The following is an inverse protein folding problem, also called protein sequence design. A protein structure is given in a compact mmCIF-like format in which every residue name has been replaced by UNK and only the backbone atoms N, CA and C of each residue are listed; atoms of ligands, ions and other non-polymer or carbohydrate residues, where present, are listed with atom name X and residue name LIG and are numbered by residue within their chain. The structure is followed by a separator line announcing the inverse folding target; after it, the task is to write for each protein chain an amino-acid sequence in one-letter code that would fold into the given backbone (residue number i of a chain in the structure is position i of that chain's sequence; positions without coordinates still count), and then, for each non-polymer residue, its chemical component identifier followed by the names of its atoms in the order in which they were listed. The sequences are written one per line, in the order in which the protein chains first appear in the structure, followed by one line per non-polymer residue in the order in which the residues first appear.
data_IF_879379113849
#
_entry.id   IF_879379113849
#
_cell.length_a   1.000
_cell.length_b   1.000
_cell.length_c   1.000
_cell.angle_alpha   90.00
_cell.angle_beta   90.00
_cell.angle_gamma   90.00
#
_symmetry.space_group_name_H-M   'P 1'
#
loop_
_entity.id
_entity.type
_entity.pdbx_description
1 polymer ?
#
# COMPACT_ATOMS: atom_id res chain seq x y z
N UNK A 1 -51.75 12.68 24.59
CA UNK A 1 -51.38 13.40 25.86
C UNK A 1 -49.98 13.27 26.28
N UNK A 2 -49.51 14.06 25.79
CA UNK A 2 -48.45 14.88 26.49
C UNK A 2 -47.34 14.47 27.65
N UNK A 3 -46.03 14.59 27.12
CA UNK A 3 -45.09 14.96 27.43
C UNK A 3 -44.38 15.31 28.84
N UNK A 4 -43.69 14.78 28.72
CA UNK A 4 -42.70 15.37 30.53
C UNK A 4 -41.18 15.87 29.67
N UNK A 5 -40.87 16.75 29.61
CA UNK A 5 -40.80 17.90 30.28
C UNK A 5 -39.28 18.24 30.76
N UNK A 6 -38.20 19.07 29.47
CA UNK A 6 -36.98 19.65 29.78
C UNK A 6 -36.75 20.59 30.88
N UNK A 7 -36.02 20.89 31.57
CA UNK A 7 -35.67 21.64 32.65
C UNK A 7 -34.89 21.31 33.98
N UNK A 8 -33.94 21.68 34.40
CA UNK A 8 -33.17 23.09 34.18
C UNK A 8 -32.15 23.29 34.28
N UNK A 9 -31.30 24.42 33.64
CA UNK A 9 -29.81 24.89 34.41
C UNK A 9 -29.32 25.22 35.55
N UNK A 10 -28.02 25.29 35.45
CA UNK A 10 -27.24 26.17 36.62
C UNK A 10 -26.35 25.36 36.96
N UNK A 11 -24.46 25.56 36.67
CA UNK A 11 -23.73 26.78 37.52
C UNK A 11 -22.34 26.44 36.65
N UNK A 12 -21.90 27.96 36.40
CA UNK A 12 -20.30 27.92 36.11
C UNK A 12 -20.03 27.68 37.29
N UNK A 13 -18.17 26.98 36.84
CA UNK A 13 -16.72 27.92 37.80
C UNK A 13 -16.14 27.67 37.14
N UNK A 14 -14.97 28.60 36.49
CA UNK A 14 -14.26 28.70 36.51
C UNK A 14 -12.68 28.20 36.94
N UNK A 15 -11.99 27.75 36.51
CA UNK A 15 -10.47 27.37 37.54
C UNK A 15 -9.41 27.67 35.82
N UNK A 16 -8.63 28.45 36.13
CA UNK A 16 -7.38 28.98 35.43
C UNK A 16 -6.28 28.56 36.44
N UNK A 17 -5.72 27.54 35.83
CA UNK A 17 -4.16 27.26 36.37
C UNK A 17 -3.16 27.50 35.37
N UNK A 18 -2.04 28.95 35.60
CA UNK A 18 -1.14 29.36 34.80
C UNK A 18 -0.34 28.84 35.56
N UNK A 19 0.63 28.93 34.58
CA UNK A 19 2.25 29.06 34.30
C UNK A 19 3.36 27.99 35.08
N UNK A 20 3.95 27.20 34.36
CA UNK A 20 5.64 27.43 34.31
C UNK A 20 5.98 25.95 34.28
N UNK A 21 7.02 25.75 33.01
CA UNK A 21 7.36 24.64 33.08
C UNK A 21 8.82 25.32 31.93
N UNK A 22 9.81 25.84 32.09
CA UNK A 22 10.88 26.50 31.54
C UNK A 22 11.80 25.41 31.01
N UNK A 23 13.27 24.95 30.77
CA UNK A 23 13.00 25.72 29.14
C UNK A 23 13.96 24.58 28.73
N UNK A 24 13.77 25.01 27.00
CA UNK A 24 14.48 24.33 25.80
C UNK A 24 15.67 23.47 26.20
N UNK A 25 15.49 22.23 25.31
CA UNK A 25 17.22 20.94 25.57
C UNK A 25 18.27 22.15 24.93
N UNK A 26 19.15 21.44 25.52
CA UNK A 26 20.31 21.82 25.55
C UNK A 26 20.88 21.39 23.84
N UNK A 27 21.11 22.38 23.18
CA UNK A 27 22.31 22.54 22.23
C UNK A 27 23.55 22.40 23.36
N UNK A 28 24.00 21.64 22.73
CA UNK A 28 25.72 21.20 23.10
C UNK A 28 26.21 21.05 21.40
N UNK A 29 26.79 22.20 21.10
CA UNK A 29 27.35 22.39 20.11
C UNK A 29 28.98 21.67 20.85
N UNK A 30 29.58 20.35 20.62
CA UNK A 30 30.85 19.67 20.91
C UNK A 30 31.28 18.37 20.55
N UNK A 31 32.47 18.44 19.71
CA UNK A 31 33.00 16.94 19.76
C UNK A 31 32.34 16.62 18.27
N UNK A 32 33.28 16.01 17.34
CA UNK A 32 34.62 16.11 16.66
C UNK A 32 35.06 14.87 17.63
N UNK A 33 35.09 14.00 16.81
CA UNK A 33 36.41 12.71 17.26
C UNK A 33 35.50 11.80 18.14
N UNK A 34 34.81 10.73 17.64
CA UNK A 34 34.62 9.53 17.83
C UNK A 34 33.90 8.49 17.26
N UNK A 35 35.42 7.87 16.53
CA UNK A 35 35.27 6.25 15.46
C UNK A 35 34.67 5.06 17.00
N UNK A 36 33.67 4.59 16.95
CA UNK A 36 33.55 3.38 17.39
C UNK A 36 32.46 2.93 16.47
N UNK A 37 32.93 1.24 16.57
CA UNK A 37 31.81 0.21 15.41
C UNK A 37 30.79 -0.30 16.04
N UNK A 38 30.12 0.15 15.21
CA UNK A 38 28.60 -1.16 15.52
C UNK A 38 28.18 -1.65 13.98
N UNK A 39 29.18 -2.88 14.14
CA UNK A 39 29.10 -3.45 13.19
C UNK A 39 27.83 -4.40 13.60
N UNK A 40 26.37 -3.48 13.38
CA UNK A 40 25.47 -4.48 13.01
C UNK A 40 25.40 -4.89 11.74
N UNK A 41 24.90 -6.06 11.71
CA UNK A 41 24.59 -7.40 10.82
C UNK A 41 23.19 -6.61 10.61
N UNK A 42 23.53 -6.29 9.32
CA UNK A 42 21.84 -6.09 8.65
C UNK A 42 21.52 -7.58 8.39
N UNK A 43 20.82 -7.92 9.51
CA UNK A 43 19.83 -9.29 9.27
C UNK A 43 18.85 -8.20 8.07
N UNK A 44 19.38 -8.79 6.61
CA UNK A 44 18.54 -8.06 5.72
C UNK A 44 17.19 -9.01 6.38
N UNK A 45 15.74 -8.25 7.11
CA UNK A 45 14.21 -8.88 6.51
C UNK A 45 14.15 -8.73 5.05
N UNK A 46 14.37 -9.81 4.08
CA UNK A 46 13.86 -9.62 3.00
C UNK A 46 12.72 -9.89 3.24
N UNK A 47 11.96 -8.45 3.14
CA UNK A 47 10.91 -7.90 2.28
C UNK A 47 10.85 -7.58 0.69
N UNK A 48 9.78 -8.51 0.30
CA UNK A 48 10.12 -8.31 -1.55
C UNK A 48 9.73 -7.36 -2.34
N UNK A 49 9.15 -6.25 -1.13
CA UNK A 49 8.54 -4.88 -0.95
C UNK A 49 9.30 -3.71 -0.38
N UNK A 50 10.21 -4.00 -0.13
CA UNK A 50 10.75 -3.06 0.78
C UNK A 50 12.13 -2.04 -0.49
N UNK A 51 11.55 -0.85 -0.34
CA UNK A 51 12.33 -0.11 -1.78
C UNK A 51 13.76 0.06 -1.01
N UNK A 52 14.43 -0.57 -1.31
CA UNK A 52 15.86 0.07 -1.32
C UNK A 52 15.75 1.51 -1.70
N UNK A 53 15.70 2.39 -1.03
CA UNK A 53 16.23 4.03 -1.12
C UNK A 53 17.48 3.41 -2.29
N UNK A 54 17.89 4.28 -3.41
CA UNK A 54 18.85 4.48 -4.28
C UNK A 54 19.49 5.15 -3.13
N UNK A 55 20.40 4.63 -1.98
CA UNK A 55 21.38 5.38 -1.76
C UNK A 55 22.19 6.36 -2.67
N UNK A 56 22.10 7.15 -3.67
CA UNK A 56 22.74 8.23 -4.26
C UNK A 56 23.08 9.39 -3.39
N UNK A 57 24.38 8.25 -2.94
CA UNK A 57 25.46 8.44 -1.65
C UNK A 57 25.70 10.09 -3.18
N UNK A 58 25.52 11.09 -1.78
CA UNK A 58 26.37 12.47 -2.38
C UNK A 58 27.79 12.44 -2.55
N UNK A 59 28.39 12.15 -3.51
CA UNK A 59 29.40 11.92 -4.52
C UNK A 59 29.29 13.10 -5.68
N UNK A 60 28.81 14.34 -5.76
CA UNK A 60 29.02 15.26 -6.65
C UNK A 60 30.20 15.67 -6.66
N UNK A 61 31.45 14.99 -6.81
CA UNK A 61 32.75 15.37 -7.10
C UNK A 61 33.05 15.00 -8.64
N UNK A 62 32.79 16.01 -9.37
CA UNK A 62 33.67 16.46 -10.45
C UNK A 62 33.41 15.87 -11.99
N UNK A 63 32.75 16.38 -12.61
CA UNK A 63 33.31 16.37 -14.38
C UNK A 63 33.21 15.78 -15.28
N UNK A 64 32.63 14.67 -15.46
CA UNK A 64 32.84 14.27 -16.82
C UNK A 64 31.41 13.31 -17.16
N UNK A 65 31.33 13.55 -18.72
CA UNK A 65 30.47 12.56 -19.53
C UNK A 65 29.41 12.25 -19.88
N UNK A 66 28.17 12.19 -20.22
CA UNK A 66 27.99 12.32 -21.21
C UNK A 66 26.72 11.18 -21.72
N UNK A 67 26.14 11.31 -22.79
CA UNK A 67 24.78 10.57 -22.69
C UNK A 67 24.84 8.81 -22.72
N UNK A 68 24.02 8.24 -22.20
CA UNK A 68 23.67 6.54 -22.37
C UNK A 68 22.54 6.71 -21.40
N UNK A 69 21.32 6.42 -21.95
CA UNK A 69 20.42 5.28 -22.42
C UNK A 69 20.10 4.41 -21.08
N UNK A 70 18.44 4.42 -21.23
CA UNK A 70 18.05 3.17 -20.67
C UNK A 70 17.53 2.37 -21.56
N UNK A 71 18.95 1.09 -20.97
CA UNK A 71 19.19 0.02 -21.44
C UNK A 71 19.76 -0.61 -19.58
N UNK A 72 19.22 -0.89 -18.67
CA UNK A 72 20.13 -2.09 -17.60
C UNK A 72 19.00 -3.35 -17.46
N UNK A 73 18.72 -3.94 -18.50
CA UNK A 73 18.31 -5.34 -18.62
C UNK A 73 19.80 -6.09 -18.42
N UNK A 74 19.86 -6.06 -16.55
CA UNK A 74 21.26 -7.36 -16.36
C UNK A 74 20.56 -8.12 -15.13
N UNK A 75 20.30 -9.17 -15.05
CA UNK A 75 19.57 -10.44 -14.70
C UNK A 75 19.90 -10.54 -13.08
N UNK A 76 19.63 -10.26 -12.08
CA UNK A 76 18.92 -10.31 -10.92
C UNK A 76 17.24 -10.72 -10.60
N UNK A 77 17.11 -11.64 -10.03
CA UNK A 77 15.46 -11.82 -10.10
C UNK A 77 14.90 -10.98 -10.00
N UNK A 78 13.92 -10.67 -10.70
CA UNK A 78 12.54 -9.32 -11.14
C UNK A 78 11.74 -9.86 -9.89
N UNK A 79 12.28 -9.51 -8.82
CA UNK A 79 11.06 -9.04 -7.43
C UNK A 79 10.34 -7.73 -8.23
N UNK A 80 9.26 -7.93 -8.61
CA UNK A 80 8.11 -7.20 -9.12
C UNK A 80 8.25 -5.74 -9.76
N UNK A 81 8.83 -5.61 -10.81
CA UNK A 81 8.47 -4.19 -11.79
C UNK A 81 7.11 -4.11 -11.57
N UNK A 82 6.73 -3.18 -10.69
CA UNK A 82 5.19 -2.12 -11.26
C UNK A 82 4.95 -1.91 -12.55
N UNK A 83 3.63 -1.84 -13.02
CA UNK A 83 3.95 -1.23 -14.29
C UNK A 83 2.53 -0.48 -13.70
N UNK A 84 2.77 0.65 -14.31
CA UNK A 84 1.50 1.53 -13.99
C UNK A 84 0.40 1.57 -14.86
N UNK A 85 -0.12 0.63 -15.58
CA UNK A 85 -1.28 0.30 -16.76
C UNK A 85 -2.55 0.71 -15.76
N UNK A 86 -3.57 1.53 -16.13
CA UNK A 86 -4.77 2.23 -15.67
C UNK A 86 -5.23 1.06 -14.51
N UNK A 87 -5.63 -0.16 -15.23
CA UNK A 87 -6.04 -1.30 -15.23
C UNK A 87 -5.49 -2.04 -14.07
N UNK A 88 -3.88 -1.76 -13.70
CA UNK A 88 -3.79 -2.36 -12.50
C UNK A 88 -3.19 -1.57 -11.09
N UNK A 89 -2.69 -0.41 -11.83
CA UNK A 89 -2.62 0.76 -10.73
C UNK A 89 -3.94 0.84 -9.94
N UNK A 90 -5.68 1.07 -10.41
CA UNK A 90 -6.28 1.15 -9.63
C UNK A 90 -7.15 -0.03 -9.40
N UNK A 91 -6.12 -1.34 -9.25
CA UNK A 91 -7.22 -2.65 -8.56
C UNK A 91 -6.29 -3.47 -7.69
N UNK A 92 -5.03 -3.56 -7.77
CA UNK A 92 -3.91 -4.04 -6.82
C UNK A 92 -3.05 -2.82 -6.74
N UNK A 93 -3.10 -3.51 -4.54
CA UNK A 93 -2.16 -2.90 -3.58
C UNK A 93 -0.41 -2.90 -4.09
N UNK A 94 0.00 -2.00 -3.43
CA UNK A 94 1.57 -2.16 -4.01
C UNK A 94 2.38 -3.93 -3.40
N UNK A 95 1.67 -4.75 -2.31
CA UNK A 95 2.28 -5.37 -1.71
C UNK A 95 1.96 -7.03 -2.62
N UNK A 96 1.01 -6.66 -3.34
CA UNK A 96 0.67 -7.29 -4.50
C UNK A 96 1.61 -7.48 -5.66
N UNK A 97 1.70 -6.36 -6.40
CA UNK A 97 1.96 -5.86 -7.25
C UNK A 97 3.89 -6.01 -7.40
N UNK A 98 4.57 -5.32 -5.99
CA UNK A 98 5.98 -5.81 -5.85
C UNK A 98 6.19 -7.05 -6.02
N UNK A 99 5.27 -8.48 -6.12
CA UNK A 99 5.55 -10.05 -6.02
C UNK A 99 5.73 -10.06 -7.53
N UNK A 100 5.16 -9.37 -8.45
CA UNK A 100 3.99 -10.18 -9.62
C UNK A 100 5.09 -9.31 -10.64
N UNK A 101 5.43 -10.42 -11.87
CA UNK A 101 5.71 -9.22 -12.82
C UNK A 101 4.58 -8.97 -13.96
N UNK A 102 4.55 -7.80 -14.91
CA UNK A 102 3.60 -6.97 -15.40
C UNK A 102 2.57 -7.74 -16.02
N UNK A 103 2.74 -8.86 -16.48
CA UNK A 103 1.93 -9.87 -16.86
C UNK A 103 1.14 -10.75 -16.11
N UNK A 104 1.73 -10.84 -15.25
CA UNK A 104 1.08 -11.74 -13.71
C UNK A 104 -0.05 -10.45 -13.49
N UNK A 105 0.88 -9.38 -13.42
CA UNK A 105 -0.09 -8.13 -12.75
C UNK A 105 -1.48 -8.35 -13.55
N UNK A 106 -1.12 -7.98 -14.58
CA UNK A 106 -2.48 -7.57 -15.24
C UNK A 106 -3.68 -9.40 -15.32
N UNK A 107 -2.46 -10.36 -15.47
CA UNK A 107 -3.62 -11.22 -14.89
C UNK A 107 -4.42 -11.08 -13.80
N UNK A 108 -4.05 -10.90 -12.63
CA UNK A 108 -4.39 -10.56 -11.37
C UNK A 108 -5.37 -9.48 -11.35
N UNK A 109 -5.11 -8.51 -12.00
CA UNK A 109 -5.96 -7.28 -12.13
C UNK A 109 -7.77 -7.63 -12.91
N UNK A 110 -7.26 -8.58 -13.59
CA UNK A 110 -8.17 -8.81 -14.74
C UNK A 110 -9.33 -9.78 -13.96
N UNK A 111 -8.65 -10.35 -13.14
CA UNK A 111 -9.81 -11.76 -12.41
C UNK A 111 -10.18 -10.96 -11.25
N UNK A 112 -9.57 -9.67 -10.30
CA UNK A 112 -10.36 -9.00 -9.77
C UNK A 112 -11.43 -8.44 -10.46
N UNK A 113 -10.85 -7.97 -11.78
CA UNK A 113 -12.19 -7.07 -12.08
C UNK A 113 -13.36 -8.04 -12.61
N UNK A 114 -13.34 -9.47 -13.49
CA UNK A 114 -14.19 -10.31 -13.60
C UNK A 114 -14.55 -10.78 -12.31
N UNK A 115 -14.44 -10.86 -10.87
CA UNK A 115 -14.81 -10.94 -10.20
C UNK A 115 -15.69 -9.91 -9.38
N UNK A 116 -15.36 -8.53 -9.71
CA UNK A 116 -16.18 -7.33 -9.08
C UNK A 116 -17.25 -6.86 -10.02
N UNK A 117 -17.24 -7.55 -11.18
CA UNK A 117 -18.10 -7.54 -12.66
C UNK A 117 -19.66 -8.45 -12.15
N UNK A 118 -19.42 -9.42 -11.21
CA UNK A 118 -20.42 -10.29 -10.66
C UNK A 118 -21.37 -9.67 -9.69
N UNK A 119 -21.00 -8.94 -8.89
CA UNK A 119 -21.09 -8.17 -7.78
C UNK A 119 -21.80 -9.22 -6.83
N UNK A 120 -21.58 -10.62 -6.51
CA UNK A 120 -22.03 -11.42 -6.20
C UNK A 120 -20.54 -11.50 -5.14
N UNK A 121 -21.31 -12.10 -4.21
CA UNK A 121 -20.50 -12.12 -2.48
C UNK A 121 -20.30 -13.98 -2.65
N UNK A 122 -18.87 -13.93 -2.72
CA UNK A 122 -18.35 -15.61 -2.68
C UNK A 122 -18.12 -15.65 -4.20
N UNK A 123 -18.18 -15.30 -4.83
CA UNK A 123 -17.45 -15.28 -6.23
C UNK A 123 -16.54 -15.25 -6.13
N UNK A 124 -15.53 -16.10 -6.87
CA UNK A 124 -13.92 -16.41 -6.28
C UNK A 124 -13.34 -16.53 -8.43
N UNK A 125 -12.60 -15.41 -8.93
CA UNK A 125 -11.66 -15.93 -9.71
C UNK A 125 -10.29 -16.32 -9.30
N UNK A 126 -9.63 -17.51 -10.76
CA UNK A 126 -8.66 -17.21 -10.17
C UNK A 126 -7.72 -17.22 -11.54
N UNK A 127 -6.19 -17.04 -11.49
CA UNK A 127 -5.29 -16.87 -12.59
C UNK A 127 -4.14 -17.33 -12.06
N UNK A 128 -3.18 -17.87 -13.46
CA UNK A 128 -2.16 -18.45 -13.05
C UNK A 128 -0.85 -17.59 -14.21
N UNK A 129 0.22 -18.08 -13.91
CA UNK A 129 1.31 -17.32 -14.71
C UNK A 129 1.76 -18.34 -15.83
N UNK A 130 1.62 -17.70 -16.70
CA UNK A 130 1.93 -18.57 -18.37
C UNK A 130 3.84 -18.84 -18.36
N UNK A 131 4.54 -17.76 -17.77
CA UNK A 131 5.96 -18.20 -17.76
C UNK A 131 6.86 -18.61 -16.59
N UNK A 132 6.09 -18.37 -15.24
CA UNK A 132 6.58 -18.61 -14.68
C UNK A 132 5.77 -19.89 -14.01
N UNK A 133 5.90 -21.02 -14.12
CA UNK A 133 5.78 -21.96 -12.92
C UNK A 133 5.91 -21.90 -11.60
N UNK A 134 4.10 -22.29 -10.87
CA UNK A 134 4.38 -21.89 -9.22
C UNK A 134 4.04 -20.40 -8.67
N UNK A 135 3.55 -20.21 -9.91
CA UNK A 135 3.09 -18.73 -9.92
C UNK A 135 1.61 -18.38 -9.76
N UNK A 136 0.86 -18.16 -9.16
CA UNK A 136 -0.67 -18.41 -9.14
C UNK A 136 -1.40 -16.88 -8.13
N UNK A 137 -2.80 -17.22 -8.18
CA UNK A 137 -3.52 -16.48 -7.25
C UNK A 137 -5.27 -16.69 -7.55
N UNK A 138 -6.05 -15.73 -6.44
CA UNK A 138 -7.09 -15.93 -6.66
C UNK A 138 -7.87 -14.41 -5.89
N UNK A 139 -8.73 -14.18 -6.60
CA UNK A 139 -9.68 -12.77 -6.21
C UNK A 139 -10.87 -12.82 -5.95
N UNK A 140 -11.43 -13.12 -4.51
CA UNK A 140 -12.67 -13.87 -4.03
C UNK A 140 -13.27 -12.43 -2.96
N UNK A 141 -14.51 -12.38 -3.52
CA UNK A 141 -15.70 -11.13 -3.16
C UNK A 141 -15.85 -12.01 -1.74
N UNK A 142 -15.58 -10.92 -0.58
CA UNK A 142 -15.76 -10.99 0.88
C UNK A 142 -17.11 -10.53 1.28
N UNK A 143 -17.25 -9.06 0.88
CA UNK A 143 -18.40 -8.76 1.23
C UNK A 143 -18.71 -7.39 -0.01
N UNK A 144 -20.13 -7.14 0.01
CA UNK A 144 -20.77 -6.11 -0.51
C UNK A 144 -21.50 -4.98 0.21
N UNK A 145 -21.32 -4.18 0.09
CA UNK A 145 -21.99 -2.64 1.26
C UNK A 145 -22.31 -1.72 -0.27
N UNK A 146 -23.75 -0.75 -0.03
CA UNK A 146 -24.10 0.03 -0.81
C UNK A 146 -24.26 1.34 0.62
N UNK A 147 -23.67 2.53 0.20
CA UNK A 147 -23.97 3.58 1.30
C UNK A 147 -25.15 4.73 0.85
N UNK A 148 -24.96 5.29 1.78
CA UNK A 148 -26.73 6.62 1.51
C UNK A 148 -26.13 7.14 0.33
N UNK A 149 -24.87 7.45 -0.01
CA UNK A 149 -24.87 8.65 -1.17
C UNK A 149 -25.02 7.86 -2.54
N UNK A 150 -24.95 6.66 -2.85
CA UNK A 150 -25.32 4.90 -3.99
C UNK A 150 -24.01 4.75 -4.00
N UNK A 151 -22.89 4.94 -3.48
CA UNK A 151 -21.73 4.34 -3.08
C UNK A 151 -21.71 2.86 -2.78
N UNK A 152 -20.98 2.21 -4.20
CA UNK A 152 -21.29 0.79 -4.01
C UNK A 152 -19.60 0.26 -3.30
N UNK A 153 -19.63 -0.18 -2.35
CA UNK A 153 -17.99 -1.17 -2.01
C UNK A 153 -17.81 -2.60 -2.17
N UNK A 154 -17.03 -3.15 -2.32
CA UNK A 154 -16.80 -4.40 -2.11
C UNK A 154 -15.57 -4.82 -1.61
N UNK A 155 -15.34 -5.69 -0.60
CA UNK A 155 -13.90 -6.31 0.05
C UNK A 155 -13.53 -7.54 -0.89
N UNK A 156 -12.55 -7.61 -1.70
CA UNK A 156 -11.79 -8.17 -1.95
C UNK A 156 -10.99 -8.81 -1.39
N UNK A 157 -10.80 -10.27 -1.17
CA UNK A 157 -9.89 -11.36 -0.85
C UNK A 157 -8.66 -11.18 -2.01
N UNK A 158 -7.54 -10.92 -2.37
CA UNK A 158 -6.64 -11.50 -2.93
C UNK A 158 -5.55 -12.66 -2.25
N UNK A 159 -5.12 -13.64 -2.93
CA UNK A 159 -4.38 -14.56 -2.57
C UNK A 159 -3.75 -14.30 -3.82
N UNK A 160 -2.21 -14.45 -3.53
CA UNK A 160 -1.06 -14.51 -4.30
C UNK A 160 0.17 -15.76 -3.83
N UNK A 161 0.17 -16.54 -4.52
CA UNK A 161 0.92 -17.83 -4.76
C UNK A 161 2.37 -17.57 -5.71
N UNK A 162 3.72 -17.11 -5.26
CA UNK A 162 4.51 -17.52 -5.70
C UNK A 162 5.37 -18.08 -5.04
N UNK A 163 5.85 -19.13 -5.86
CA UNK A 163 6.93 -20.46 -5.26
C UNK A 163 6.92 -21.11 -4.36
N UNK A 164 5.12 -21.60 -3.67
CA UNK A 164 4.69 -21.95 -2.15
C UNK A 164 4.59 -20.99 -1.68
N UNK A 165 4.94 -19.17 -1.65
CA UNK A 165 4.39 -18.72 -0.22
C UNK A 165 3.11 -17.72 -0.93
N UNK A 166 2.52 -17.87 0.19
CA UNK A 166 1.32 -17.24 0.14
C UNK A 166 1.12 -15.80 0.31
N UNK A 167 0.92 -14.93 0.02
CA UNK A 167 0.64 -13.48 0.30
C UNK A 167 -1.18 -13.42 0.29
N UNK A 168 -1.20 -12.59 1.84
CA UNK A 168 -2.91 -12.54 1.31
C UNK A 168 -3.06 -10.90 1.67
N UNK A 169 -3.94 -10.12 0.67
CA UNK A 169 -4.42 -9.28 0.92
C UNK A 169 -5.87 -8.46 1.00
N UNK A 170 -6.76 -7.81 1.81
CA UNK A 170 -8.31 -7.14 1.24
C UNK A 170 -8.40 -6.35 0.43
N UNK A 171 -8.57 -5.96 -0.30
CA UNK A 171 -8.15 -4.95 -1.49
C UNK A 171 -9.63 -4.16 -1.27
N UNK A 172 -10.04 -2.94 -0.83
CA UNK A 172 -11.42 -2.15 -0.75
C UNK A 172 -11.75 -1.71 -2.29
N UNK A 173 -12.71 -2.52 -3.10
CA UNK A 173 -12.64 -2.14 -4.41
C UNK A 173 -14.46 -1.03 -4.22
N UNK A 174 -14.17 0.42 -5.07
CA UNK A 174 -15.98 1.13 -4.95
C UNK A 174 -15.70 1.70 -6.16
N UNK A 175 -17.42 1.73 -6.34
CA UNK A 175 -17.76 2.50 -7.44
C UNK A 175 -18.64 3.75 -7.38
N UNK A 176 -18.37 4.94 -7.50
CA UNK A 176 -19.24 6.03 -7.37
C UNK A 176 -20.68 5.86 -8.21
N UNK A 177 -21.92 6.63 -8.01
CA UNK A 177 -22.81 6.31 -8.63
C UNK A 177 -22.74 7.18 -9.62
N UNK A 178 -22.86 6.38 -11.11
CA UNK A 178 -22.96 6.75 -12.73
C UNK A 178 -21.65 6.34 -13.16
N UNK A 179 -20.65 5.79 -12.20
CA UNK A 179 -19.06 5.09 -12.77
C UNK A 179 -19.92 3.82 -13.18
N UNK A 180 -18.78 3.21 -13.99
CA UNK A 180 -18.57 1.67 -14.79
C UNK A 180 -18.30 1.15 -14.33
N UNK A 181 -17.28 1.14 -13.26
CA UNK A 181 -16.72 0.01 -12.74
C UNK A 181 -16.07 0.20 -11.82
N UNK A 182 -15.39 -0.65 -10.40
CA UNK A 182 -14.83 -0.68 -9.19
C UNK A 182 -13.41 -0.14 -9.71
N UNK A 183 -12.91 0.70 -8.56
CA UNK A 183 -11.77 0.74 -8.38
C UNK A 183 -11.49 0.93 -6.81
N UNK A 184 -10.04 0.29 -7.00
CA UNK A 184 -9.37 0.28 -5.36
C UNK A 184 -8.98 1.91 -4.83
N UNK A 185 -9.76 1.78 -3.59
CA UNK A 185 -10.44 2.67 -2.52
C UNK A 185 -9.01 3.14 -2.19
N UNK A 186 -8.89 4.75 -2.06
CA UNK A 186 -7.86 5.51 -1.22
C UNK A 186 -8.25 5.15 0.55
#
# INVERSE_FOLDING_TARGET
MVSRKISNRITASFLICALAVQPVAAMQFGGLLGGGRSNDRNQADDNPCETREPSIGRTILGRAIGRATSEVTGGMGVVGTFVPRADVANTLTNEIACRLDPDEQGKAADATLRATRTEEVGTTETWESETRPGVRGSATIASRNESADGTTCMNVNNVVIVDGEETRVTNRMCRAPGEARYTLAA
#
